data_IF_096082168357
#
_entry.id   IF_096082168357
#
_cell.length_a   1.000
_cell.length_b   1.000
_cell.length_c   1.000
_cell.angle_alpha   90.00
_cell.angle_beta   90.00
_cell.angle_gamma   90.00
#
_symmetry.space_group_name_H-M   'P 1'
#
loop_
_entity.id
_entity.type
_entity.pdbx_description
1 polymer ?
#
# COMPACT_ATOMS: atom_id res chain seq x y z
N UNK A 1 48.65 61.57 22.62
CA UNK A 1 48.50 60.82 21.93
C UNK A 1 46.50 59.99 21.85
N UNK A 2 46.09 60.21 20.98
CA UNK A 2 44.55 60.60 20.91
C UNK A 2 44.03 59.25 20.74
N UNK A 3 42.66 58.88 21.71
CA UNK A 3 41.71 57.35 21.69
C UNK A 3 41.11 57.31 20.11
N UNK A 4 41.66 56.11 19.28
CA UNK A 4 40.18 55.89 17.65
C UNK A 4 39.50 54.88 18.34
N UNK A 5 38.22 55.92 18.58
CA UNK A 5 37.20 55.10 18.46
C UNK A 5 36.88 54.43 16.89
N UNK A 6 36.86 53.03 16.82
CA UNK A 6 35.88 52.48 15.50
C UNK A 6 34.89 52.77 15.45
N UNK A 7 34.39 53.12 14.40
CA UNK A 7 33.04 53.21 13.84
C UNK A 7 32.71 52.30 13.45
N UNK A 8 31.12 51.45 13.93
CA UNK A 8 30.58 50.60 13.53
C UNK A 8 29.49 50.52 13.23
N UNK A 9 29.54 51.32 12.94
CA UNK A 9 27.92 51.95 12.09
C UNK A 9 27.49 51.77 10.70
N UNK A 10 28.30 51.07 9.39
CA UNK A 10 28.49 50.72 8.91
C UNK A 10 28.28 48.65 8.28
N UNK A 11 27.43 48.51 9.02
CA UNK A 11 27.30 46.90 8.28
C UNK A 11 25.64 46.85 7.48
N UNK A 12 25.59 46.57 6.28
CA UNK A 12 24.37 46.26 5.43
C UNK A 12 23.39 45.33 6.18
N UNK A 13 22.47 46.11 6.59
CA UNK A 13 21.29 45.54 6.85
C UNK A 13 21.03 44.40 5.91
N UNK A 14 20.75 42.98 6.26
CA UNK A 14 20.82 41.86 5.56
C UNK A 14 19.38 42.06 4.09
N UNK A 15 18.76 42.60 3.29
CA UNK A 15 17.71 42.53 2.58
C UNK A 15 16.54 42.02 3.03
N UNK A 16 15.36 42.12 3.58
CA UNK A 16 14.17 41.12 3.94
C UNK A 16 13.53 41.00 2.73
N UNK A 17 13.68 41.80 1.84
CA UNK A 17 12.26 41.60 0.85
C UNK A 17 13.29 41.28 -0.55
N UNK A 18 13.13 39.67 -0.46
CA UNK A 18 13.06 39.10 -1.41
C UNK A 18 11.60 39.20 -2.48
N UNK A 19 11.37 39.36 -3.83
CA UNK A 19 10.13 39.22 -4.65
C UNK A 19 9.10 38.61 -3.89
N UNK A 20 8.08 38.86 -3.53
CA UNK A 20 6.94 38.56 -3.15
C UNK A 20 6.49 37.02 -4.09
N UNK A 21 6.42 36.09 -3.48
CA UNK A 21 6.26 34.97 -4.69
C UNK A 21 4.58 34.51 -5.17
N UNK A 22 4.21 34.92 -6.43
CA UNK A 22 2.73 35.12 -7.04
C UNK A 22 2.28 34.23 -6.15
N UNK A 23 1.12 34.43 -5.64
CA UNK A 23 0.36 33.19 -4.45
C UNK A 23 -0.52 33.01 -5.47
N UNK A 24 0.16 31.38 -5.11
CA UNK A 24 -0.86 30.25 -6.19
C UNK A 24 -1.59 29.48 -5.35
N UNK A 25 -2.73 28.93 -5.76
CA UNK A 25 -3.37 28.18 -5.39
C UNK A 25 -3.43 27.89 -3.99
N UNK A 26 -4.20 28.19 -2.85
CA UNK A 26 -4.26 27.85 -1.73
C UNK A 26 -4.11 26.17 -1.61
N UNK A 27 -4.33 24.89 -1.91
CA UNK A 27 -4.36 23.71 -2.06
C UNK A 27 -2.75 22.98 -2.20
N UNK A 28 -2.30 24.00 -3.43
CA UNK A 28 -1.12 23.76 -4.11
C UNK A 28 0.00 23.88 -2.85
N UNK A 29 -0.18 24.93 -2.26
CA UNK A 29 0.89 25.61 -1.53
C UNK A 29 0.91 24.76 -0.09
N UNK A 30 -0.30 24.71 0.42
CA UNK A 30 -0.56 23.67 1.92
C UNK A 30 0.25 22.18 1.24
N UNK A 31 0.37 21.75 0.02
CA UNK A 31 0.81 20.13 -0.28
C UNK A 31 2.43 20.60 -0.21
N UNK A 32 3.13 22.24 -0.50
CA UNK A 32 4.15 21.90 -0.42
C UNK A 32 4.93 21.89 1.37
N UNK A 33 4.21 22.36 1.58
CA UNK A 33 4.46 22.44 2.78
C UNK A 33 5.00 21.05 3.67
N UNK A 34 5.32 20.47 4.89
CA UNK A 34 6.14 19.45 5.42
C UNK A 34 4.53 18.94 6.47
N UNK A 35 3.63 19.74 6.67
CA UNK A 35 2.66 19.46 7.08
C UNK A 35 1.63 18.70 6.37
N UNK A 36 1.21 19.47 5.35
CA UNK A 36 0.56 18.92 3.76
C UNK A 36 0.66 17.84 3.00
N UNK A 37 2.14 16.95 2.86
CA UNK A 37 2.76 16.28 2.74
C UNK A 37 2.49 14.83 4.05
N UNK A 38 2.35 15.18 4.99
CA UNK A 38 1.98 14.35 6.37
C UNK A 38 0.27 13.90 6.15
N UNK A 39 -0.27 15.05 6.03
CA UNK A 39 -1.76 14.54 6.05
C UNK A 39 -2.14 14.01 4.83
N UNK A 40 -1.47 14.43 3.27
CA UNK A 40 -1.48 13.56 2.49
C UNK A 40 -1.29 11.60 2.65
N UNK A 41 0.07 11.78 2.80
CA UNK A 41 0.52 10.46 3.64
C UNK A 41 -0.70 9.47 4.55
N UNK A 42 -0.77 10.23 5.58
CA UNK A 42 -2.22 9.51 6.76
C UNK A 42 -3.30 9.43 5.87
N UNK A 43 -4.09 9.83 5.02
CA UNK A 43 -5.14 10.04 4.42
C UNK A 43 -5.08 8.66 3.33
N UNK A 44 -4.11 9.04 2.39
CA UNK A 44 -4.01 7.95 1.41
C UNK A 44 -3.32 6.45 2.08
N UNK A 45 -2.64 6.59 3.22
CA UNK A 45 -2.90 5.25 4.13
C UNK A 45 -3.83 4.57 5.06
N UNK A 46 -4.62 5.76 5.10
CA UNK A 46 -5.99 5.08 6.07
C UNK A 46 -6.67 4.40 4.74
N UNK A 47 -6.73 5.25 3.71
CA UNK A 47 -7.67 4.34 2.46
C UNK A 47 -6.99 2.97 1.76
N UNK A 48 -6.05 2.88 2.01
CA UNK A 48 -5.11 2.03 1.27
C UNK A 48 -4.65 0.37 2.60
N UNK A 49 -4.91 1.02 3.98
CA UNK A 49 -5.10 0.59 4.92
C UNK A 49 -7.00 -0.51 4.93
N UNK A 50 -8.14 0.42 4.52
CA UNK A 50 -8.86 0.07 4.17
C UNK A 50 -9.41 -1.02 3.38
N UNK A 51 -8.22 -0.70 2.15
CA UNK A 51 -8.88 -1.60 0.77
C UNK A 51 -7.95 -2.89 1.60
N UNK A 52 -6.86 -2.85 1.91
CA UNK A 52 -6.01 -4.02 2.76
C UNK A 52 -7.53 -4.88 3.41
N UNK A 53 -7.80 -4.40 4.34
CA UNK A 53 -8.70 -5.37 5.04
C UNK A 53 -9.48 -5.98 4.49
N UNK A 54 -10.67 -4.75 3.47
CA UNK A 54 -11.38 -5.29 2.73
C UNK A 54 -11.70 -6.33 1.45
N UNK A 55 -10.14 -6.21 1.12
CA UNK A 55 -9.47 -6.99 -0.32
C UNK A 55 -9.71 -8.46 0.78
N UNK A 56 -8.54 -8.84 1.94
CA UNK A 56 -8.25 -9.68 2.75
C UNK A 56 -9.27 -10.31 3.19
N UNK A 57 -10.83 -9.95 3.14
CA UNK A 57 -12.11 -9.93 3.76
C UNK A 57 -13.01 -11.05 2.61
N UNK A 58 -12.41 -10.40 1.52
CA UNK A 58 -13.11 -10.86 0.22
C UNK A 58 -12.20 -12.00 0.07
N UNK A 59 -11.30 -12.15 -0.14
CA UNK A 59 -10.35 -13.27 -0.04
C UNK A 59 -10.78 -14.35 0.74
N UNK A 60 -11.51 -14.07 2.07
CA UNK A 60 -11.31 -15.07 2.82
C UNK A 60 -12.58 -15.87 2.12
N UNK A 61 -13.60 -15.15 1.16
CA UNK A 61 -14.52 -16.61 0.79
C UNK A 61 -13.68 -17.49 -0.29
N UNK A 62 -12.66 -17.32 -0.47
CA UNK A 62 -11.76 -18.50 -0.79
C UNK A 62 -11.96 -19.45 -0.07
N UNK A 63 -11.89 -20.02 1.11
CA UNK A 63 -12.27 -21.12 2.03
C UNK A 63 -14.43 -21.74 2.28
N UNK A 64 -14.78 -20.67 1.28
CA UNK A 64 -16.32 -21.10 0.98
C UNK A 64 -16.60 -21.93 -0.49
N UNK A 65 -15.43 -22.06 -1.22
CA UNK A 65 -15.59 -22.94 -2.16
C UNK A 65 -15.52 -21.78 -4.05
N UNK A 66 -15.21 -22.26 -5.02
CA UNK A 66 -14.93 -21.26 -6.36
C UNK A 66 -16.58 -20.55 -6.36
N UNK A 67 -17.62 -21.04 -6.44
CA UNK A 67 -18.84 -20.34 -6.53
C UNK A 67 -18.87 -18.99 -5.70
N UNK A 68 -18.93 -19.23 -4.46
CA UNK A 68 -19.04 -18.26 -3.36
C UNK A 68 -17.80 -16.53 -3.59
N UNK A 69 -16.37 -17.46 -3.97
CA UNK A 69 -15.33 -16.29 -5.03
C UNK A 69 -15.87 -15.61 -6.01
N UNK A 70 -15.66 -16.37 -6.78
CA UNK A 70 -16.48 -15.93 -8.33
C UNK A 70 -17.64 -14.57 -8.53
N UNK A 71 -18.47 -15.58 -7.34
CA UNK A 71 -19.99 -14.50 -7.37
C UNK A 71 -19.47 -13.66 -6.73
N UNK A 72 -18.74 -13.35 -5.65
CA UNK A 72 -17.97 -12.24 -5.56
C UNK A 72 -17.50 -10.87 -5.81
N UNK A 73 -16.85 -11.67 -6.91
CA UNK A 73 -16.39 -11.11 -7.98
C UNK A 73 -17.02 -10.02 -9.30
N UNK A 74 -18.11 -10.69 -9.32
CA UNK A 74 -19.46 -10.79 -10.38
C UNK A 74 -19.97 -9.65 -9.66
N UNK A 75 -20.87 -9.64 -8.27
CA UNK A 75 -21.20 -8.69 -6.93
C UNK A 75 -20.20 -7.36 -7.05
N UNK A 76 -19.36 -7.13 -6.98
CA UNK A 76 -18.33 -5.66 -7.33
C UNK A 76 -18.51 -5.12 -8.05
N UNK A 77 -18.96 -5.83 -9.38
CA UNK A 77 -19.36 -5.39 -10.77
C UNK A 77 -20.48 -4.79 -10.71
N UNK A 78 -21.35 -4.95 -9.93
CA UNK A 78 -22.82 -4.68 -9.82
C UNK A 78 -23.28 -3.95 -8.72
N UNK A 79 -22.12 -3.64 -7.81
CA UNK A 79 -22.06 -2.49 -6.81
C UNK A 79 -22.63 -1.50 -6.97
N UNK A 80 -23.81 -0.79 -6.61
CA UNK A 80 -24.76 0.72 -6.21
C UNK A 80 -25.26 0.70 -7.65
N UNK A 81 -25.74 -0.73 -7.83
CA UNK A 81 -26.81 -0.95 -9.29
C UNK A 81 -28.16 -0.64 -8.63
N UNK A 82 -29.17 -0.20 -8.63
CA UNK A 82 -29.51 0.80 -10.34
C UNK A 82 -28.64 2.11 -10.12
N UNK A 83 -28.20 2.99 -8.92
CA UNK A 83 -27.47 4.28 -8.28
C UNK A 83 -26.63 4.19 -9.73
N UNK A 84 -25.71 3.69 -10.00
CA UNK A 84 -24.84 3.85 -11.01
C UNK A 84 -24.93 2.30 -11.67
N UNK A 85 -24.17 2.75 -13.12
CA UNK A 85 -24.73 1.55 -14.02
C UNK A 85 -22.94 0.34 -13.83
N UNK A 86 -22.92 -0.95 -14.22
CA UNK A 86 -22.53 -2.31 -13.64
C UNK A 86 -21.12 -1.57 -14.04
N UNK A 87 -20.32 -2.12 -13.44
CA UNK A 87 -18.99 -1.67 -13.36
C UNK A 87 -18.27 -0.47 -12.92
N UNK A 88 -19.01 0.38 -12.97
CA UNK A 88 -19.06 2.33 -12.91
C UNK A 88 -18.37 2.35 -11.14
N UNK A 89 -19.32 1.66 -10.05
CA UNK A 89 -18.63 1.63 -8.96
C UNK A 89 -17.56 1.32 -8.34
N UNK A 90 -16.97 -0.14 -9.36
CA UNK A 90 -15.64 -0.62 -9.24
C UNK A 90 -14.63 0.02 -9.85
N UNK A 91 -14.93 0.69 -11.11
CA UNK A 91 -13.84 1.57 -11.66
C UNK A 91 -13.63 2.69 -11.11
N UNK A 92 -14.45 3.23 -10.60
CA UNK A 92 -14.48 4.31 -9.39
C UNK A 92 -13.38 4.24 -8.45
N UNK A 93 -13.71 2.81 -7.51
CA UNK A 93 -13.01 2.42 -6.74
C UNK A 93 -11.18 1.88 -6.82
N UNK A 94 -11.12 1.99 -8.08
CA UNK A 94 -9.75 1.58 -8.62
C UNK A 94 -8.82 2.33 -9.24
N UNK A 95 -9.65 3.56 -9.77
CA UNK A 95 -9.46 4.76 -10.33
C UNK A 95 -8.92 5.72 -8.81
N UNK A 96 -9.66 5.71 -7.36
CA UNK A 96 -9.43 6.14 -6.30
C UNK A 96 -8.34 5.81 -5.72
N UNK A 97 -8.07 4.15 -5.44
CA UNK A 97 -7.34 3.56 -5.10
C UNK A 97 -5.67 4.08 -5.42
N UNK A 98 -5.66 3.83 -7.08
CA UNK A 98 -4.53 3.95 -7.90
C UNK A 98 -3.85 5.23 -7.32
N UNK A 99 -5.07 6.25 -7.43
CA UNK A 99 -4.66 7.60 -7.15
C UNK A 99 -4.11 7.47 -5.33
N UNK A 100 -4.94 7.31 -4.97
CA UNK A 100 -4.30 7.29 -3.20
C UNK A 100 -3.18 6.99 -3.13
N UNK A 101 -2.77 5.57 -3.89
CA UNK A 101 -1.27 4.66 -3.71
C UNK A 101 0.06 5.62 -4.25
N UNK A 102 -0.48 6.38 -5.48
CA UNK A 102 0.59 7.24 -6.23
C UNK A 102 0.79 8.16 -5.24
N UNK A 103 -0.07 9.10 -4.89
CA UNK A 103 0.11 10.04 -3.81
C UNK A 103 0.60 9.67 -2.36
N UNK A 104 0.43 8.51 -1.67
CA UNK A 104 1.13 8.02 -0.66
C UNK A 104 2.76 7.69 -1.13
N UNK A 105 2.80 7.02 -2.32
CA UNK A 105 4.09 6.77 -3.15
C UNK A 105 5.08 8.44 -3.00
N UNK A 106 4.40 9.03 -3.72
CA UNK A 106 4.73 10.85 -3.95
C UNK A 106 5.34 10.94 -2.54
N UNK A 107 4.29 11.17 -1.72
CA UNK A 107 4.28 11.87 -0.22
C UNK A 107 5.49 11.29 0.24
N UNK A 108 5.50 10.16 0.60
CA UNK A 108 6.91 9.22 1.50
C UNK A 108 8.21 10.00 0.53
N UNK A 109 7.88 9.23 -0.59
CA UNK A 109 9.39 10.19 -1.40
C UNK A 109 9.91 11.74 -1.02
N UNK A 110 8.81 12.48 -1.32
CA UNK A 110 9.21 13.99 -0.74
C UNK A 110 9.39 14.24 0.56
N UNK A 111 8.93 13.68 1.61
CA UNK A 111 9.23 13.63 3.04
C UNK A 111 10.52 12.88 3.28
N UNK A 112 11.08 12.26 2.60
CA UNK A 112 12.17 11.90 2.60
C UNK A 112 13.37 12.19 2.01
N UNK A 113 12.76 12.61 0.98
CA UNK A 113 13.91 13.53 0.51
C UNK A 113 14.39 14.81 1.05
N UNK A 114 13.14 15.58 2.02
CA UNK A 114 12.95 16.81 3.08
C UNK A 114 13.80 16.42 4.22
N UNK A 115 13.69 15.00 4.58
CA UNK A 115 14.26 14.56 5.48
C UNK A 115 15.98 14.79 5.42
N UNK A 116 16.41 13.86 4.17
CA UNK A 116 17.61 13.92 3.65
C UNK A 116 18.37 15.43 3.48
N UNK A 117 17.71 16.37 2.84
CA UNK A 117 18.18 17.39 2.37
C UNK A 117 18.37 18.73 4.05
N UNK A 118 17.42 18.28 5.00
CA UNK A 118 17.30 18.79 6.02
C UNK A 118 18.58 18.36 7.10
N UNK A 119 18.80 17.39 7.22
CA UNK A 119 20.29 16.44 7.85
C UNK A 119 21.31 16.83 7.19
N UNK A 120 21.33 17.54 5.67
CA UNK A 120 22.84 17.73 5.34
C UNK A 120 22.90 18.95 5.67
N UNK A 121 21.88 19.89 6.17
CA UNK A 121 22.60 20.91 6.85
C UNK A 121 22.42 21.01 8.13
N UNK A 122 22.62 20.17 8.75
CA UNK A 122 22.82 19.45 10.25
C UNK A 122 24.06 19.08 10.66
N UNK A 123 25.06 18.82 9.46
CA UNK A 123 26.53 18.21 9.84
C UNK A 123 27.36 19.06 10.61
N UNK A 124 27.02 20.35 10.96
CA UNK A 124 27.55 21.39 11.62
C UNK A 124 27.17 20.86 13.35
N UNK A 125 25.88 20.19 13.67
CA UNK A 125 25.46 20.10 14.96
C UNK A 125 24.56 18.95 15.64
N UNK A 126 25.21 17.91 15.34
CA UNK A 126 25.47 16.32 16.06
C UNK A 126 24.14 16.60 16.88
N UNK A 127 22.65 16.76 17.00
CA UNK A 127 21.85 16.15 18.27
C UNK A 127 22.12 15.10 18.76
N UNK A 128 22.58 15.89 20.01
CA UNK A 128 23.30 14.45 21.08
C UNK A 128 22.08 14.02 22.26
N UNK A 129 21.82 12.57 21.53
CA UNK A 129 20.83 11.71 21.65
C UNK A 129 21.27 10.39 21.58
N UNK A 130 21.95 9.67 22.18
CA UNK A 130 22.35 8.53 21.23
C UNK A 130 21.38 7.05 21.34
N UNK A 131 20.25 7.35 22.60
CA UNK A 131 19.32 5.91 22.39
C UNK A 131 18.57 6.23 21.56
N UNK A 132 17.67 7.65 21.49
CA UNK A 132 16.46 7.41 21.22
C UNK A 132 16.67 8.18 19.23
N UNK A 133 18.01 8.37 18.93
CA UNK A 133 18.16 8.00 17.78
C UNK A 133 18.39 6.66 17.24
N UNK A 134 19.27 5.98 17.60
CA UNK A 134 19.13 4.47 16.87
C UNK A 134 17.97 3.89 16.38
N UNK A 135 16.75 4.05 17.34
CA UNK A 135 15.05 3.42 17.16
C UNK A 135 14.76 3.94 16.25
N UNK A 136 14.80 5.23 16.33
CA UNK A 136 14.26 6.06 15.02
C UNK A 136 14.83 5.74 13.73
N UNK A 137 15.97 5.58 13.72
CA UNK A 137 16.59 4.85 12.28
C UNK A 137 16.45 3.88 12.39
N UNK A 138 16.15 3.04 13.13
CA UNK A 138 16.12 1.57 12.85
C UNK A 138 14.42 1.57 11.95
N UNK A 139 13.80 2.15 12.60
CA UNK A 139 12.45 2.27 11.97
C UNK A 139 12.40 2.85 10.60
N UNK A 140 13.18 3.92 10.95
CA UNK A 140 12.93 4.69 9.07
C UNK A 140 13.67 3.86 8.28
N UNK A 141 14.66 2.81 8.24
CA UNK A 141 15.52 2.41 7.53
C UNK A 141 14.22 0.72 7.15
N UNK A 142 13.89 0.54 7.99
CA UNK A 142 12.69 -0.91 8.11
C UNK A 142 11.25 -0.08 7.00
N UNK A 143 10.87 0.29 7.57
CA UNK A 143 9.99 1.49 6.54
C UNK A 143 9.79 1.61 5.26
N UNK A 144 11.63 2.38 4.55
CA UNK A 144 11.44 2.68 3.35
C UNK A 144 12.09 0.88 2.59
N UNK A 145 12.08 0.33 2.98
CA UNK A 145 12.60 -1.51 2.95
C UNK A 145 10.69 -1.94 2.54
N UNK A 146 10.43 -2.23 3.77
CA UNK A 146 9.00 -2.71 3.15
C UNK A 146 8.31 -1.56 2.61
N UNK A 147 8.05 -0.79 2.35
CA UNK A 147 7.63 -0.11 1.16
C UNK A 147 7.70 -0.76 -0.16
N UNK A 148 9.26 -0.59 -0.18
CA UNK A 148 10.15 -0.74 -1.82
C UNK A 148 9.62 -2.46 -2.02
N UNK A 149 9.82 -3.14 -0.97
CA UNK A 149 9.16 -5.16 -0.98
C UNK A 149 7.25 -4.36 -1.26
N UNK A 150 6.91 -3.67 -0.78
CA UNK A 150 5.38 -3.90 -0.87
C UNK A 150 4.76 -3.09 -2.15
N UNK A 151 5.38 -2.09 -2.79
CA UNK A 151 5.67 -1.76 -4.17
C UNK A 151 6.24 -2.62 -5.43
N UNK A 152 7.17 -3.43 -5.23
CA UNK A 152 7.25 -4.37 -5.89
C UNK A 152 6.21 -5.93 -5.77
N UNK A 153 5.83 -6.05 -4.88
CA UNK A 153 4.53 -6.69 -4.84
C UNK A 153 2.98 -6.50 -5.49
N UNK A 154 2.77 -5.68 -5.08
CA UNK A 154 1.64 -5.48 -5.62
C UNK A 154 2.08 -5.09 -7.36
N UNK A 155 2.73 -4.48 -7.87
CA UNK A 155 3.43 -4.74 -9.41
C UNK A 155 3.12 -6.23 -9.36
N UNK A 156 3.71 -7.11 -9.02
CA UNK A 156 3.70 -8.88 -8.90
C UNK A 156 2.35 -9.31 -8.73
N UNK A 157 1.90 -8.96 -7.96
CA UNK A 157 0.39 -9.43 -7.47
C UNK A 157 -1.00 -8.90 -8.68
N UNK A 158 -0.69 -7.81 -9.47
CA UNK A 158 -0.97 -7.31 -9.98
C UNK A 158 -1.16 -8.40 -11.80
N UNK A 159 0.31 -8.32 -11.88
CA UNK A 159 0.65 -9.28 -12.81
C UNK A 159 0.26 -10.82 -13.53
N UNK A 160 -0.07 -11.08 -11.88
CA UNK A 160 0.09 -12.58 -11.64
C UNK A 160 -1.99 -12.73 -11.39
N UNK A 161 -2.77 -11.82 -10.52
CA UNK A 161 -4.10 -12.78 -10.20
C UNK A 161 -4.90 -11.31 -11.43
N UNK A 162 -4.45 -10.13 -11.59
CA UNK A 162 -5.07 -9.10 -12.57
C UNK A 162 -5.38 -8.93 -13.43
N UNK A 163 -4.24 -9.56 -14.30
CA UNK A 163 -3.99 -8.63 -15.50
C UNK A 163 -3.27 -10.53 -16.28
N UNK A 164 -3.42 -11.15 -15.53
CA UNK A 164 -2.68 -13.07 -16.06
C UNK A 164 -1.10 -12.64 -16.89
N UNK A 165 -0.35 -11.91 -17.00
CA UNK A 165 0.81 -12.08 -17.49
C UNK A 165 2.15 -12.66 -16.55
N UNK A 166 1.78 -12.80 -15.62
CA UNK A 166 2.96 -13.86 -14.79
C UNK A 166 2.39 -15.18 -14.22
N UNK A 167 0.97 -15.69 -14.83
CA UNK A 167 -0.10 -16.51 -14.37
C UNK A 167 -0.30 -17.57 -15.94
N UNK A 168 0.11 -18.53 -15.99
CA UNK A 168 0.24 -19.39 -16.78
C UNK A 168 -1.25 -19.82 -17.35
N UNK A 169 -1.58 -19.96 -16.22
CA UNK A 169 -2.85 -20.56 -16.39
C UNK A 169 -4.14 -19.42 -16.05
N UNK A 170 -4.03 -18.48 -16.05
CA UNK A 170 -4.48 -17.31 -16.24
C UNK A 170 -6.13 -17.63 -16.85
N UNK A 171 -7.41 -17.63 -16.58
CA UNK A 171 -8.62 -17.79 -17.23
C UNK A 171 -9.01 -16.41 -16.72
N UNK A 172 -9.60 -15.26 -17.85
CA UNK A 172 -10.45 -14.37 -17.31
C UNK A 172 -11.79 -14.67 -16.46
N UNK A 173 -12.10 -14.08 -15.25
CA UNK A 173 -13.47 -14.20 -14.54
C UNK A 173 -13.57 -15.33 -13.57
N UNK A 174 -12.26 -16.10 -13.65
CA UNK A 174 -12.02 -17.24 -12.70
C UNK A 174 -11.22 -16.59 -11.44
N UNK A 175 -11.70 -15.55 -10.58
CA UNK A 175 -10.51 -15.48 -9.47
C UNK A 175 -10.17 -16.84 -8.85
N UNK A 176 -11.03 -17.58 -8.49
CA UNK A 176 -10.62 -19.02 -7.68
C UNK A 176 -9.79 -19.40 -8.05
N UNK A 177 -9.43 -20.42 -9.43
CA UNK A 177 -9.09 -21.05 -9.82
C UNK A 177 -7.06 -20.07 -10.03
N UNK A 178 -7.50 -18.87 -10.73
CA UNK A 178 -6.21 -18.05 -10.89
C UNK A 178 -5.57 -18.28 -9.43
N UNK A 179 -5.99 -18.02 -8.17
CA UNK A 179 -5.75 -17.36 -7.15
C UNK A 179 -4.64 -19.09 -6.77
N UNK A 180 -5.49 -20.34 -6.80
CA UNK A 180 -4.92 -21.69 -6.85
C UNK A 180 -4.05 -21.68 -7.79
N UNK A 181 -4.33 -22.08 -8.78
CA UNK A 181 -2.84 -22.04 -9.80
C UNK A 181 -1.69 -21.06 -9.58
N UNK A 182 -1.97 -19.57 -8.90
CA UNK A 182 -0.51 -19.17 -8.28
C UNK A 182 0.30 -19.64 -7.70
N UNK A 183 -0.65 -20.39 -6.36
CA UNK A 183 -0.13 -20.79 -5.16
C UNK A 183 0.47 -22.26 -5.01
N UNK A 184 0.03 -23.15 -6.34
CA UNK A 184 0.61 -23.93 -6.47
C UNK A 184 2.11 -24.21 -6.80
N UNK A 185 2.77 -22.75 -7.17
CA UNK A 185 3.48 -22.86 -7.92
C UNK A 185 4.30 -22.31 -6.94
N UNK A 186 5.28 -22.97 -6.36
CA UNK A 186 5.57 -23.14 -4.92
C UNK A 186 6.86 -21.70 -4.73
N UNK A 187 7.56 -21.24 -5.71
CA UNK A 187 8.00 -19.98 -5.96
C UNK A 187 7.26 -19.31 -5.48
N UNK A 188 5.86 -18.79 -6.02
CA UNK A 188 5.20 -17.87 -6.17
C UNK A 188 4.62 -17.84 -5.04
N UNK A 189 4.50 -18.83 -3.93
CA UNK A 189 4.00 -18.77 -3.01
C UNK A 189 5.02 -18.59 -1.79
N UNK A 190 5.94 -18.56 -1.72
CA UNK A 190 7.08 -18.11 -0.86
C UNK A 190 7.17 -16.57 -1.16
N UNK A 191 7.48 -15.90 -2.38
CA UNK A 191 6.99 -14.66 -2.68
C UNK A 191 5.82 -13.96 -1.73
N UNK A 192 4.94 -14.50 -2.12
CA UNK A 192 3.38 -13.76 -1.49
C UNK A 192 4.14 -13.84 0.18
N UNK A 193 4.31 -15.22 0.68
CA UNK A 193 4.07 -14.95 2.32
C UNK A 193 5.46 -13.96 2.58
N UNK A 194 6.63 -13.82 1.76
CA UNK A 194 7.42 -12.69 2.25
C UNK A 194 7.02 -11.55 2.27
N UNK A 195 6.79 -11.16 1.31
CA UNK A 195 5.81 -10.09 0.70
C UNK A 195 4.39 -9.69 1.72
N UNK A 196 3.62 -10.34 2.03
CA UNK A 196 3.16 -10.22 3.23
C UNK A 196 3.39 -10.20 4.94
N UNK A 197 4.36 -10.67 5.17
CA UNK A 197 5.41 -10.48 6.28
C UNK A 197 5.70 -8.78 6.23
N UNK A 198 6.43 -8.52 5.04
CA UNK A 198 6.79 -7.05 4.68
C UNK A 198 5.53 -5.86 5.10
N UNK A 199 4.46 -6.31 4.16
CA UNK A 199 3.33 -5.41 4.39
C UNK A 199 3.12 -5.32 6.23
N UNK A 200 2.80 -6.67 6.11
CA UNK A 200 2.51 -6.85 8.05
C UNK A 200 3.50 -5.59 8.40
N UNK A 201 4.96 -5.75 8.48
CA UNK A 201 5.63 -4.70 9.00
C UNK A 201 5.43 -3.03 8.69
N UNK A 202 5.04 -2.91 7.12
CA UNK A 202 4.58 -1.58 6.73
C UNK A 202 3.98 -1.02 7.36
N UNK A 203 2.46 -1.69 7.38
CA UNK A 203 1.36 -1.29 7.98
C UNK A 203 1.31 -1.06 9.49
N UNK A 204 1.90 -2.23 10.82
CA UNK A 204 2.08 -1.63 11.49
C UNK A 204 3.15 -0.41 12.15
N UNK A 205 4.23 0.04 11.42
CA UNK A 205 4.36 1.43 11.36
C UNK A 205 3.46 2.43 10.63
N UNK A 206 3.08 2.09 9.58
CA UNK A 206 2.28 3.12 9.28
C UNK A 206 1.00 3.28 10.50
N UNK A 207 0.38 2.09 10.70
CA UNK A 207 -0.89 2.63 11.39
C UNK A 207 -0.33 3.31 12.67
N UNK A 208 0.98 3.29 13.53
CA UNK A 208 1.50 3.61 14.35
C UNK A 208 1.80 5.09 14.17
N UNK A 209 2.17 5.67 12.95
CA UNK A 209 2.97 6.92 13.17
C UNK A 209 1.68 7.62 12.05
N UNK A 210 0.47 7.21 11.55
CA UNK A 210 -0.27 8.09 10.94
C UNK A 210 -0.97 9.04 12.42
N UNK A 211 -1.40 8.22 13.55
CA UNK A 211 -1.56 8.96 14.59
C UNK A 211 -0.73 10.41 15.21
N UNK A 212 0.76 9.91 15.14
CA UNK A 212 1.15 11.17 15.16
C UNK A 212 1.07 12.16 13.85
N UNK A 213 1.01 11.88 12.59
CA UNK A 213 0.91 12.88 11.65
C UNK A 213 -0.68 13.80 11.80
N UNK A 214 -1.56 12.95 12.23
CA UNK A 214 -2.85 13.73 12.64
C UNK A 214 -3.26 14.18 13.91
N UNK A 215 -2.10 14.51 14.44
CA UNK A 215 -1.92 15.50 15.58
C UNK A 215 -2.30 14.29 17.19
N UNK A 216 -2.87 13.22 17.01
CA UNK A 216 -3.12 12.51 18.28
C UNK A 216 -2.10 11.64 19.10
N UNK A 217 -1.27 12.57 19.49
CA UNK A 217 0.13 11.64 19.94
C UNK A 217 0.23 11.98 21.45
N UNK A 218 -0.85 11.36 22.09
CA UNK A 218 -0.55 11.72 23.53
C UNK A 218 -0.09 10.49 24.09
N UNK A 219 0.69 10.40 25.07
CA UNK A 219 1.86 9.44 25.77
C UNK A 219 0.87 8.38 26.55
N UNK A 220 -0.54 8.26 27.14
CA UNK A 220 -1.28 7.95 27.84
C UNK A 220 -1.60 6.39 26.84
N UNK A 221 -2.15 7.40 25.46
CA UNK A 221 -2.56 6.13 24.39
C UNK A 221 -1.50 5.66 23.54
N UNK A 222 -0.08 5.70 23.90
CA UNK A 222 0.39 4.92 23.25
C UNK A 222 0.72 3.22 23.58
N UNK A 223 0.05 2.71 25.02
CA UNK A 223 0.40 1.29 24.96
C UNK A 223 -1.22 0.62 23.79
N UNK A 224 -2.07 1.59 23.74
CA UNK A 224 -3.34 1.35 23.00
C UNK A 224 -2.84 0.73 21.21
N UNK A 225 -2.22 2.38 21.07
CA UNK A 225 -1.74 2.41 19.52
C UNK A 225 -0.93 1.44 19.00
N UNK A 226 0.07 1.10 20.39
CA UNK A 226 0.62 0.06 19.82
C UNK A 226 0.56 -1.28 19.98
N UNK A 227 -0.94 -2.10 20.72
CA UNK A 227 -1.72 -2.69 20.28
C UNK A 227 -2.21 -2.90 19.30
N UNK A 228 -3.19 -1.91 18.60
CA UNK A 228 -4.02 -1.77 17.71
C UNK A 228 -3.62 -1.91 16.94
N UNK A 229 -2.03 -1.57 16.10
CA UNK A 229 -1.12 -1.42 15.09
C UNK A 229 -0.60 -2.73 15.38
N UNK A 230 -0.35 -3.63 16.16
CA UNK A 230 0.04 -5.20 16.24
C UNK A 230 -0.74 -6.04 16.17
N UNK A 231 -2.25 -6.19 16.15
CA UNK A 231 -3.31 -6.71 15.84
C UNK A 231 -3.56 -6.17 15.01
N UNK A 232 -4.19 -5.35 14.58
CA UNK A 232 -3.85 -5.18 13.14
C UNK A 232 -3.11 -5.95 11.72
N UNK A 233 -2.14 -5.42 12.09
CA UNK A 233 -1.35 -5.79 11.49
C UNK A 233 -0.77 -7.36 11.27
N UNK A 234 -1.16 -8.25 12.61
CA UNK A 234 -0.69 -9.37 12.75
C UNK A 234 -2.16 -10.23 12.08
N UNK A 235 -3.49 -9.53 12.22
CA UNK A 235 -4.42 -10.17 11.52
C UNK A 235 -4.14 -9.98 9.86
N UNK A 236 -3.93 -9.09 9.59
CA UNK A 236 -3.57 -8.97 8.19
C UNK A 236 -2.64 -9.99 7.52
N UNK A 237 -1.14 -10.37 8.17
CA UNK A 237 -0.38 -11.33 7.58
C UNK A 237 -1.02 -12.53 7.71
N UNK A 238 -1.60 -12.90 9.50
CA UNK A 238 -2.31 -14.57 9.11
C UNK A 238 -3.26 -14.27 8.00
N UNK A 239 -4.07 -13.76 8.14
CA UNK A 239 -5.02 -13.39 6.77
C UNK A 239 -4.95 -14.15 5.71
N UNK A 240 -3.92 -12.96 5.26
CA UNK A 240 -3.34 -13.46 3.52
C UNK A 240 -1.94 -14.39 3.44
N UNK A 241 -1.34 -14.39 4.64
CA UNK A 241 -0.50 -15.73 4.54
C UNK A 241 -1.53 -17.43 4.46
N UNK A 242 -2.58 -16.93 5.41
CA UNK A 242 -3.42 -18.44 5.06
C UNK A 242 -3.58 -18.94 3.99
N UNK A 243 -3.98 -17.86 3.06
CA UNK A 243 -4.64 -18.29 1.48
C UNK A 243 -3.37 -19.41 1.07
N UNK A 244 -2.41 -18.93 0.80
CA UNK A 244 -0.92 -19.64 0.29
C UNK A 244 -0.62 -21.01 0.59
N UNK A 245 -0.72 -21.06 1.90
CA UNK A 245 -0.58 -22.20 2.63
C UNK A 245 -1.80 -23.36 2.40
N UNK A 246 -2.46 -22.40 2.67
CA UNK A 246 -3.94 -23.62 2.45
C UNK A 246 -3.93 -24.32 0.71
N UNK A 247 -3.45 -23.71 0.29
CA UNK A 247 -3.77 -24.26 -0.71
C UNK A 247 -1.53 -25.30 -1.11
N UNK A 248 -0.82 -24.66 -0.60
CA UNK A 248 0.11 -25.94 -0.89
C UNK A 248 -0.17 -27.17 0.26
N UNK A 249 -0.79 -27.35 1.13
CA UNK A 249 -0.78 -28.09 2.45
C UNK A 249 -2.15 -29.34 1.27
N UNK A 250 -3.15 -28.20 0.47
CA UNK A 250 -4.20 -29.25 -0.28
C UNK A 250 -5.83 -29.57 0.28
N UNK A 251 -5.53 -28.34 1.79
CA UNK A 251 -6.83 -27.98 2.11
C UNK A 251 -7.53 -27.15 1.09
N UNK A 252 -7.16 -26.40 -0.14
CA UNK A 252 -8.10 -25.79 -1.13
C UNK A 252 -7.67 -25.88 -2.19
N UNK A 253 -7.97 -26.74 -3.23
CA UNK A 253 -7.52 -27.36 -4.29
C UNK A 253 -8.40 -26.44 -5.85
N UNK A 254 -7.99 -26.82 -6.45
CA UNK A 254 -8.79 -26.35 -8.28
C UNK A 254 -10.01 -27.07 -7.98
N UNK A 255 -11.14 -26.07 -8.73
CA UNK A 255 -12.29 -26.68 -8.67
C UNK A 255 -12.35 -26.51 -10.65
N UNK A 256 -11.98 -27.71 -11.60
CA UNK A 256 -12.70 -27.99 -12.61
C UNK A 256 -13.37 -28.25 -13.00
N UNK A 257 -14.35 -28.62 -12.28
CA UNK A 257 -16.22 -27.96 -12.87
C UNK A 257 -16.50 -26.30 -13.02
N UNK A 258 -16.04 -25.98 -12.08
CA UNK A 258 -15.75 -24.21 -12.27
C UNK A 258 -15.12 -23.53 -13.52
N UNK A 259 -14.04 -24.15 -13.03
CA UNK A 259 -13.14 -23.67 -14.77
C UNK A 259 -13.85 -23.81 -15.79
N UNK A 260 -14.39 -24.77 -16.42
CA UNK A 260 -14.76 -25.97 -17.53
C UNK A 260 -15.87 -24.43 -17.42
N UNK A 261 -17.12 -24.32 -16.68
CA UNK A 261 -18.35 -23.07 -16.94
C UNK A 261 -17.53 -21.97 -17.24
N UNK A 262 -16.76 -21.41 -16.61
CA UNK A 262 -16.22 -19.91 -16.78
C UNK A 262 -15.56 -20.05 -18.59
N UNK A 263 -14.90 -21.25 -18.58
CA UNK A 263 -14.19 -21.30 -19.87
C UNK A 263 -15.20 -20.99 -21.15
N UNK A 264 -16.01 -21.87 -20.83
CA UNK A 264 -17.12 -21.91 -21.62
C UNK A 264 -18.00 -20.60 -21.79
N UNK A 265 -18.18 -19.93 -21.18
CA UNK A 265 -18.84 -18.44 -20.94
C UNK A 265 -17.48 -17.52 -21.84
N UNK A 266 -16.06 -17.16 -21.22
CA UNK A 266 -15.23 -16.94 -22.00
C UNK A 266 -15.23 -17.16 -23.62
N UNK A 267 -14.90 -18.63 -23.68
CA UNK A 267 -15.33 -18.73 -25.17
C UNK A 267 -15.98 -17.98 -25.84
N UNK A 268 -17.29 -17.63 -25.67
CA UNK A 268 -18.30 -17.25 -26.88
C UNK A 268 -18.04 -15.86 -26.95
N UNK A 269 -17.59 -15.00 -25.84
CA UNK A 269 -16.69 -13.38 -26.05
C UNK A 269 -15.50 -13.18 -26.63
N UNK A 270 -14.70 -14.30 -27.64
CA UNK A 270 -13.52 -14.36 -27.78
C UNK A 270 -12.19 -14.64 -26.97
N UNK A 271 -12.00 -15.08 -25.40
CA UNK A 271 -11.14 -15.20 -24.66
C UNK A 271 -11.01 -16.54 -24.26
N UNK A 272 -10.62 -17.43 -25.17
CA UNK A 272 -10.84 -18.96 -25.55
C UNK A 272 -9.92 -19.25 -24.34
N UNK A 273 -10.27 -20.35 -23.42
CA UNK A 273 -8.77 -20.52 -22.05
C UNK A 273 -8.54 -21.64 -23.68
N UNK A 274 -6.82 -22.41 -23.11
CA UNK A 274 -6.64 -23.49 -23.30
C UNK A 274 -7.16 -24.25 -22.89
N UNK A 275 -7.80 -25.28 -23.93
CA UNK A 275 -8.58 -26.66 -23.44
C UNK A 275 -8.47 -27.16 -22.35
N UNK A 276 -9.23 -28.09 -21.16
CA UNK A 276 -8.99 -28.78 -20.44
C UNK A 276 -8.86 -30.36 -21.35
N UNK A 277 -7.88 -29.81 -22.24
CA UNK A 277 -7.85 -31.98 -22.92
C UNK A 277 -7.00 -32.62 -22.21
N UNK A 278 -7.68 -33.56 -21.16
CA UNK A 278 -6.95 -34.58 -20.87
C UNK A 278 -7.03 -34.54 -19.19
N UNK A 279 -7.95 -34.60 -18.89
CA UNK A 279 -8.20 -35.88 -17.65
C UNK A 279 -9.65 -35.95 -17.14
N UNK A 280 -10.75 -36.73 -18.27
CA UNK A 280 -11.41 -37.88 -17.79
C UNK A 280 -11.13 -39.47 -17.69
N UNK A 281 -11.19 -40.14 -16.65
CA UNK A 281 -10.98 -41.55 -16.57
C UNK A 281 -11.45 -42.25 -17.33
#
# INVERSE_FOLDING_TARGET
>A
MTSTAQDLSSAPTPAVNGPARPRRWWPLEFYRSAIGKKWVMAVTGIALLGYVVAHMVGNLKLYLGADDLNHYGEFLRELLEPILPRTVALWLMRVGLTAAFVLHIHAAYALTRMNQRSNQHLTAARYAGGRDYVAANFASRTMRWTGIITLLYVIWHLADLTWGTANPDYVRGDPYNNLVASFERVPVTILYIVANVAVGIHVFHGAWSMFQSLGWNNPRFNRWRVGFARGLAGLIVVGNVSFPVAVLVGAVERDDAERRTVCAETANTGDACAEVEEAAP
#
